data_IF_522904651689
#
_entry.id   IF_522904651689
#
_cell.length_a   1.000
_cell.length_b   1.000
_cell.length_c   1.000
_cell.angle_alpha   90.00
_cell.angle_beta   90.00
_cell.angle_gamma   90.00
#
_symmetry.space_group_name_H-M   'P 1'
#
loop_
_entity.id
_entity.type
_entity.pdbx_description
1 polymer ?
#
# COMPACT_ATOMS: atom_id res chain seq x y z
N UNK A 1 0.25 -26.20 -4.02
CA UNK A 1 -0.48 -25.70 -3.00
C UNK A 1 0.18 -24.38 -2.39
N UNK A 2 -0.96 -23.45 -2.02
CA UNK A 2 -0.51 -22.38 -1.72
C UNK A 2 0.05 -22.54 -0.09
N UNK A 3 1.52 -21.85 -0.26
CA UNK A 3 1.92 -21.32 0.53
C UNK A 3 1.25 -20.42 1.72
N UNK A 4 0.87 -21.17 2.99
CA UNK A 4 -0.10 -20.24 4.25
C UNK A 4 1.20 -19.77 4.51
N UNK A 5 1.56 -18.50 4.64
CA UNK A 5 2.87 -18.06 5.83
C UNK A 5 2.04 -17.21 6.60
N UNK A 6 2.18 -17.50 8.07
CA UNK A 6 1.87 -16.56 9.42
C UNK A 6 2.06 -15.17 8.72
N UNK A 7 0.98 -14.45 10.10
CA UNK A 7 1.19 -13.33 10.16
C UNK A 7 2.42 -12.64 10.20
N UNK A 8 3.33 -13.46 11.11
CA UNK A 8 4.62 -12.79 11.75
C UNK A 8 5.70 -13.16 10.40
N UNK A 9 5.73 -14.13 9.53
CA UNK A 9 6.30 -14.27 8.26
C UNK A 9 6.16 -13.25 7.05
N UNK A 10 5.23 -13.14 7.00
CA UNK A 10 4.45 -11.93 6.14
C UNK A 10 5.30 -10.50 6.59
N UNK A 11 5.10 -10.27 8.01
CA UNK A 11 5.91 -8.71 8.25
C UNK A 11 7.13 -8.83 8.18
N UNK A 12 7.87 -9.92 8.67
CA UNK A 12 9.35 -10.02 8.58
C UNK A 12 9.69 -9.86 7.32
N UNK A 13 8.58 -10.59 6.25
CA UNK A 13 9.86 -10.59 4.96
C UNK A 13 8.97 -10.38 3.67
N UNK A 14 7.34 -10.04 3.80
CA UNK A 14 6.80 -8.84 2.57
C UNK A 14 7.84 -7.64 2.41
N UNK A 15 7.68 -7.55 1.10
CA UNK A 15 9.05 -6.42 0.40
C UNK A 15 8.04 -5.73 -0.30
N UNK A 16 8.15 -4.46 -0.04
CA UNK A 16 7.04 -3.46 -0.63
C UNK A 16 8.15 -2.67 -2.18
N UNK A 17 8.20 -2.59 -2.97
CA UNK A 17 9.28 -1.78 -3.74
C UNK A 17 8.55 -0.06 -3.97
N UNK A 18 9.19 1.02 -3.63
CA UNK A 18 8.83 2.41 -4.19
C UNK A 18 9.58 2.42 -5.47
N UNK A 19 8.76 2.32 -5.95
CA UNK A 19 9.37 3.58 -7.68
C UNK A 19 8.69 5.09 -7.70
N UNK A 20 9.98 5.74 -8.50
CA UNK A 20 9.98 7.07 -8.57
C UNK A 20 9.59 7.11 -10.04
N UNK A 21 8.42 7.92 -10.33
CA UNK A 21 8.03 8.20 -11.82
C UNK A 21 8.25 9.67 -11.72
N UNK A 22 8.94 9.93 -12.85
CA UNK A 22 9.53 11.33 -13.74
C UNK A 22 8.36 11.92 -14.64
N UNK A 23 7.94 13.18 -14.27
CA UNK A 23 7.09 14.03 -15.50
C UNK A 23 7.34 14.75 -16.13
N UNK A 24 6.96 15.15 -17.30
CA UNK A 24 7.52 15.97 -18.11
C UNK A 24 7.86 17.46 -17.85
N UNK A 25 7.42 17.86 -16.53
CA UNK A 25 7.75 18.95 -16.33
C UNK A 25 8.96 19.08 -15.51
N UNK A 26 9.88 18.14 -15.18
CA UNK A 26 11.05 17.61 -14.68
C UNK A 26 10.45 17.27 -12.65
N UNK A 27 9.26 17.30 -11.96
CA UNK A 27 8.45 16.87 -11.21
C UNK A 27 8.54 15.45 -11.23
N UNK A 28 8.41 14.97 -10.04
CA UNK A 28 8.09 13.34 -10.03
C UNK A 28 7.70 12.92 -8.38
N UNK A 29 6.53 11.99 -8.82
CA UNK A 29 5.91 11.04 -8.03
C UNK A 29 6.40 9.90 -7.19
N UNK A 30 6.00 9.49 -6.38
CA UNK A 30 6.44 7.84 -5.43
C UNK A 30 5.29 7.16 -5.73
N UNK A 31 5.45 5.92 -5.74
CA UNK A 31 4.64 4.60 -5.83
C UNK A 31 5.15 3.96 -5.08
N UNK A 32 4.06 2.79 -4.51
CA UNK A 32 4.54 1.88 -3.85
C UNK A 32 3.73 0.63 -4.08
N UNK A 33 4.33 -0.48 -4.32
CA UNK A 33 3.57 -1.76 -5.57
C UNK A 33 4.52 -2.83 -4.95
N UNK A 34 3.46 -4.07 -5.60
CA UNK A 34 4.19 -5.59 -4.66
C UNK A 34 5.78 -5.98 -5.55
N UNK A 35 6.05 -5.09 -6.78
CA UNK A 35 7.02 -5.76 -7.24
C UNK A 35 7.84 -4.11 -7.36
N UNK A 36 9.07 -4.46 -8.14
CA UNK A 36 9.75 -3.23 -8.84
C UNK A 36 9.41 -3.46 -10.26
N UNK A 37 8.29 -2.97 -10.83
CA UNK A 37 8.01 -2.65 -11.80
C UNK A 37 7.56 -1.78 -12.33
N UNK A 38 7.72 -1.21 -13.74
CA UNK A 38 7.63 -0.12 -14.32
C UNK A 38 5.66 0.50 -15.14
N UNK A 39 5.29 -1.59 -15.30
CA UNK A 39 4.55 -1.49 -16.05
C UNK A 39 3.16 -0.67 -14.98
N UNK A 40 2.41 0.32 -16.05
CA UNK A 40 1.35 0.94 -15.38
C UNK A 40 0.33 0.30 -15.62
N UNK A 41 -0.27 -0.96 -15.91
CA UNK A 41 -1.23 -1.70 -16.31
C UNK A 41 -1.81 -2.66 -15.09
N UNK A 42 -0.91 -2.73 -13.68
CA UNK A 42 -1.47 -3.07 -12.11
C UNK A 42 -1.74 -2.24 -11.72
N UNK A 43 -2.41 -0.41 -12.03
CA UNK A 43 -2.76 0.82 -11.42
C UNK A 43 -4.62 0.17 -11.34
N UNK A 44 -4.65 -0.05 -10.29
CA UNK A 44 -6.53 -0.34 -10.62
C UNK A 44 -7.35 0.61 -10.08
N UNK A 45 -6.57 1.73 -9.55
CA UNK A 45 -7.92 2.72 -9.53
C UNK A 45 -7.31 3.87 -8.91
N UNK A 46 -7.45 4.95 -9.87
CA UNK A 46 -6.78 6.68 -9.75
C UNK A 46 -8.21 7.60 -9.78
N UNK A 47 -7.71 8.00 -8.67
CA UNK A 47 -8.67 9.34 -8.28
C UNK A 47 -7.59 10.42 -9.01
N UNK A 48 -8.32 10.81 -10.44
CA UNK A 48 -7.71 12.09 -11.12
C UNK A 48 -7.20 11.68 -12.28
N UNK A 49 -6.40 12.72 -13.19
CA UNK A 49 -5.86 12.26 -14.58
C UNK A 49 -4.24 11.52 -14.65
N UNK A 50 -4.60 10.58 -15.20
CA UNK A 50 -3.21 10.05 -15.49
C UNK A 50 -2.27 11.40 -16.14
N UNK A 51 -1.40 11.53 -15.20
CA UNK A 51 -0.18 12.28 -15.91
C UNK A 51 0.59 11.34 -16.76
N UNK A 52 0.59 11.20 -18.09
CA UNK A 52 2.20 10.43 -18.52
C UNK A 52 3.54 10.77 -18.06
N UNK A 53 3.97 9.90 -17.44
CA UNK A 53 5.35 9.77 -17.12
C UNK A 53 5.97 9.62 -18.20
N UNK A 54 7.70 10.16 -18.42
CA UNK A 54 8.40 10.31 -19.01
C UNK A 54 9.33 9.00 -19.30
N UNK A 55 9.39 8.94 -17.65
CA UNK A 55 10.07 7.45 -17.21
C UNK A 55 10.06 7.12 -15.89
N UNK A 56 10.45 6.05 -15.45
CA UNK A 56 10.02 4.98 -14.31
C UNK A 56 11.30 4.54 -13.35
N UNK A 57 12.11 5.00 -12.80
CA UNK A 57 13.21 4.52 -11.93
C UNK A 57 12.86 3.54 -10.71
N UNK A 58 13.42 2.30 -9.78
CA UNK A 58 13.38 1.68 -9.33
C UNK A 58 14.05 2.78 -8.19
N UNK A 59 13.44 2.59 -6.78
CA UNK A 59 13.53 4.18 -5.59
C UNK A 59 13.75 3.11 -4.04
N UNK A 60 13.48 1.95 -4.25
CA UNK A 60 14.00 1.12 -2.75
C UNK A 60 12.79 -0.18 -3.08
N UNK A 61 13.63 -1.35 -2.22
CA UNK A 61 12.99 -2.38 -1.49
C UNK A 61 12.50 -2.26 -0.39
N UNK A 62 11.86 -1.99 0.43
CA UNK A 62 11.69 -1.95 2.27
C UNK A 62 10.79 -2.99 2.53
N UNK A 63 11.00 -3.80 4.00
CA UNK A 63 10.19 -4.48 4.78
C UNK A 63 8.80 -3.22 5.14
N UNK A 64 8.36 -3.92 5.79
CA UNK A 64 6.81 -3.10 6.03
C UNK A 64 7.15 -2.47 7.50
N UNK A 65 8.25 -2.86 7.99
CA UNK A 65 8.73 -1.97 9.37
C UNK A 65 9.48 -0.95 8.98
N UNK A 66 10.59 -0.93 7.84
CA UNK A 66 11.35 0.01 7.51
C UNK A 66 10.53 1.34 6.60
N UNK A 67 9.27 0.50 6.02
CA UNK A 67 9.05 1.60 4.79
C UNK A 67 8.44 2.71 5.91
N UNK A 68 8.00 2.61 7.27
CA UNK A 68 7.27 3.52 8.17
C UNK A 68 8.21 4.90 8.27
N UNK A 69 9.92 4.73 8.16
CA UNK A 69 10.76 5.49 8.26
C UNK A 69 10.67 6.40 6.76
N UNK A 70 10.64 5.51 5.73
CA UNK A 70 10.75 6.82 4.26
C UNK A 70 9.34 7.66 4.14
N UNK A 71 8.51 7.21 4.53
CA UNK A 71 6.99 8.44 4.88
C UNK A 71 7.49 9.62 5.35
N UNK A 72 6.46 10.48 5.24
CA UNK A 72 6.10 12.00 5.90
C UNK A 72 5.01 12.35 5.35
N UNK A 73 4.23 12.52 6.40
CA UNK A 73 3.10 12.99 6.65
C UNK A 73 2.12 12.24 5.93
N UNK A 74 2.83 10.52 5.63
CA UNK A 74 1.41 9.63 4.91
C UNK A 74 1.62 8.44 5.55
N UNK A 75 0.45 7.66 4.83
CA UNK A 75 0.32 6.27 5.85
C UNK A 75 0.49 5.18 4.13
N UNK A 76 0.41 4.01 4.57
CA UNK A 76 0.78 2.80 3.86
C UNK A 76 -0.53 1.66 4.10
N UNK A 77 -1.57 1.55 3.45
CA UNK A 77 -1.82 0.08 3.92
C UNK A 77 -1.67 -0.91 2.68
N UNK A 78 -1.16 -2.19 3.63
CA UNK A 78 -0.63 -2.98 3.07
C UNK A 78 -2.27 -4.20 2.97
N UNK A 79 -2.46 -4.13 2.26
CA UNK A 79 -3.85 -5.80 2.29
C UNK A 79 -3.32 -6.85 1.51
N UNK A 80 -3.62 -8.01 1.89
CA UNK A 80 -2.82 -9.32 1.58
C UNK A 80 -4.62 -10.36 1.43
N UNK A 81 -4.16 -11.24 0.66
CA UNK A 81 -5.57 -11.79 -0.28
C UNK A 81 -5.57 -13.50 -0.20
N UNK A 82 -6.26 -13.85 0.30
CA UNK A 82 -6.09 -15.87 -0.07
C UNK A 82 -5.99 -15.89 -1.46
N UNK A 83 -6.11 -15.00 -2.43
CA UNK A 83 -5.74 -15.35 -4.06
C UNK A 83 -6.15 -13.96 -4.92
N UNK A 84 -5.70 -14.23 -6.07
CA UNK A 84 -6.02 -13.17 -6.75
C UNK A 84 -6.94 -12.68 -7.54
N UNK A 85 -7.99 -13.75 -6.92
CA UNK A 85 -9.27 -13.50 -7.93
C UNK A 85 -10.37 -12.00 -6.53
N UNK A 86 -9.57 -13.01 -5.45
CA UNK A 86 -10.01 -12.27 -4.12
C UNK A 86 -9.67 -10.80 -4.00
N UNK A 87 -8.10 -10.31 -4.38
CA UNK A 87 -7.80 -9.73 -4.77
C UNK A 87 -8.13 -8.69 -5.80
N UNK A 88 -8.29 -9.13 -7.04
CA UNK A 88 -9.02 -8.26 -8.11
C UNK A 88 -10.71 -8.06 -7.97
N UNK A 89 -11.04 -8.83 -7.13
CA UNK A 89 -12.94 -8.32 -6.35
C UNK A 89 -12.69 -7.32 -6.08
N UNK A 90 -11.85 -7.42 -4.61
CA UNK A 90 -11.62 -5.99 -3.70
C UNK A 90 -11.25 -4.73 -4.20
N UNK A 91 -10.19 -4.87 -5.70
CA UNK A 91 -9.88 -3.50 -6.21
C UNK A 91 -11.15 -3.43 -7.22
N UNK A 92 -12.15 -4.17 -7.83
CA UNK A 92 -12.73 -4.04 -8.83
C UNK A 92 -14.09 -3.34 -8.22
N UNK A 93 -14.61 -3.59 -6.68
CA UNK A 93 -15.54 -2.95 -5.88
C UNK A 93 -15.01 -1.55 -5.30
N UNK A 94 -13.48 -1.16 -5.55
CA UNK A 94 -12.96 0.52 -5.83
C UNK A 94 -13.49 1.30 -6.61
N UNK A 95 -13.63 0.87 -8.04
CA UNK A 95 -14.00 1.42 -9.06
C UNK A 95 -15.68 1.77 -9.04
N UNK A 96 -16.36 0.85 -8.28
CA UNK A 96 -18.04 0.90 -7.90
C UNK A 96 -17.96 1.97 -6.49
N UNK A 97 -16.96 1.94 -5.57
CA UNK A 97 -17.40 2.12 -4.27
C UNK A 97 -16.46 2.95 -3.71
N UNK A 98 -16.01 4.29 -4.11
CA UNK A 98 -15.41 5.14 -3.90
C UNK A 98 -16.43 5.25 -2.37
N UNK A 99 -17.18 5.18 -2.20
CA UNK A 99 -18.07 5.59 -0.67
C UNK A 99 -17.63 4.92 0.24
N UNK A 100 -16.66 3.33 0.22
CA UNK A 100 -16.29 3.16 1.41
C UNK A 100 -14.58 3.45 1.86
N UNK A 101 -13.69 4.33 1.06
CA UNK A 101 -12.93 5.28 1.57
C UNK A 101 -13.44 6.16 2.57
N UNK A 102 -14.11 6.72 2.02
CA UNK A 102 -15.16 7.68 3.58
C UNK A 102 -15.27 7.21 4.51
N UNK A 103 -15.28 5.83 5.14
CA UNK A 103 -15.52 4.89 6.51
C UNK A 103 -13.90 5.24 7.45
N UNK A 104 -12.68 5.66 6.57
CA UNK A 104 -11.01 5.59 7.21
C UNK A 104 -10.91 7.41 7.51
N UNK A 105 -12.12 7.62 8.05
CA UNK A 105 -11.62 9.00 8.46
C UNK A 105 -11.83 10.32 7.76
N UNK A 106 -12.92 11.07 7.10
CA UNK A 106 -13.05 12.41 6.86
C UNK A 106 -12.88 12.95 5.75
N UNK A 107 -13.95 13.51 4.93
CA UNK A 107 -13.64 14.74 4.23
C UNK A 107 -12.58 14.14 3.14
N UNK A 108 -12.66 13.23 1.86
CA UNK A 108 -11.86 12.82 1.19
C UNK A 108 -11.40 13.51 0.28
N UNK A 109 -10.17 13.90 -0.09
CA UNK A 109 -9.92 14.72 -1.48
C UNK A 109 -9.37 13.87 -2.74
N UNK A 110 -9.86 13.47 -3.26
CA UNK A 110 -10.10 12.27 -4.35
C UNK A 110 -8.80 12.61 -4.98
N UNK A 111 -8.09 13.53 -5.57
CA UNK A 111 -7.19 13.66 -6.47
C UNK A 111 -6.20 13.35 -5.81
N UNK A 112 -5.50 12.50 -5.00
CA UNK A 112 -4.05 11.90 -3.91
C UNK A 112 -4.44 10.62 -4.12
N UNK A 113 -5.17 9.47 -4.07
CA UNK A 113 -5.26 8.07 -4.19
C UNK A 113 -4.45 7.55 -5.13
N UNK A 114 -3.73 6.76 -4.82
CA UNK A 114 -3.09 5.68 -5.61
C UNK A 114 -3.05 3.95 -5.06
N UNK A 115 -3.88 3.09 -5.71
CA UNK A 115 -3.84 1.71 -5.19
C UNK A 115 -3.07 0.91 -6.50
N UNK A 116 -2.07 0.15 -5.81
CA UNK A 116 -1.34 -0.48 -6.90
C UNK A 116 -1.51 -1.86 -6.26
N UNK A 117 -1.42 -2.85 -7.02
CA UNK A 117 -2.01 -4.35 -6.85
C UNK A 117 -0.92 -5.07 -7.53
N UNK A 118 -0.96 -6.79 -6.89
CA UNK A 118 0.12 -7.58 -7.98
C UNK A 118 -0.42 -8.38 -6.58
N UNK A 119 1.39 -9.43 -7.28
CA UNK A 119 1.76 -10.34 -6.27
C UNK A 119 2.80 -10.09 -5.89
N UNK A 120 3.81 -10.08 -4.22
CA UNK A 120 4.76 -9.65 -3.69
C UNK A 120 5.37 -10.80 -4.17
N UNK A 121 6.84 -10.39 -3.55
CA UNK A 121 7.61 -11.39 -3.34
C UNK A 121 7.64 -13.15 -2.23
N UNK A 122 6.28 -12.84 -1.72
CA UNK A 122 6.30 -14.03 -0.86
C UNK A 122 5.27 -14.88 -1.72
N UNK A 123 4.87 -14.79 -3.02
CA UNK A 123 3.75 -15.16 -3.51
C UNK A 123 2.54 -15.17 -3.14
N UNK A 124 2.25 -13.68 -2.14
CA UNK A 124 0.66 -13.70 -1.51
C UNK A 124 0.45 -12.03 -2.93
N UNK A 125 -1.19 -12.59 -3.14
CA UNK A 125 -1.21 -11.73 -3.76
C UNK A 125 -1.69 -10.04 -2.73
N UNK A 126 -1.16 -8.61 -3.09
CA UNK A 126 -1.43 -7.91 -2.27
C UNK A 126 -1.67 -6.78 -3.29
N UNK A 127 -2.53 -5.15 -2.21
CA UNK A 127 -2.73 -4.34 -3.13
C UNK A 127 -2.37 -3.16 -1.66
N UNK A 128 -1.43 -2.12 -2.26
CA UNK A 128 -0.83 -1.00 -1.64
C UNK A 128 -1.67 0.14 -1.46
N UNK A 129 -2.40 0.49 -0.81
CA UNK A 129 -2.50 2.22 -0.93
C UNK A 129 -1.53 2.64 -0.31
N UNK A 130 -1.40 4.03 -0.86
CA UNK A 130 -1.04 5.31 -0.46
C UNK A 130 -1.89 6.33 -0.15
N UNK A 131 -1.93 6.59 0.52
CA UNK A 131 -2.23 7.65 1.27
C UNK A 131 -1.71 8.96 1.83
N UNK A 132 -1.70 10.74 1.24
CA UNK A 132 -1.13 11.57 1.85
C UNK A 132 -1.89 12.57 2.89
N UNK A 133 -2.52 12.30 3.39
CA UNK A 133 -3.23 13.17 4.37
C UNK A 133 -2.58 12.68 6.01
N UNK A 134 -3.10 13.58 6.93
CA UNK A 134 -2.34 13.31 8.46
C UNK A 134 -2.65 11.96 8.87
N UNK A 135 -1.08 11.24 8.77
CA UNK A 135 -1.33 10.00 9.74
C UNK A 135 -1.62 9.87 10.50
N UNK A 136 -1.40 8.73 11.64
CA UNK A 136 -2.26 8.52 12.61
C UNK A 136 -1.68 9.56 13.48
N UNK A 137 -2.26 10.62 14.61
CA UNK A 137 -1.66 11.92 15.09
C UNK A 137 -0.77 12.74 14.40
N UNK A 138 -0.69 12.40 12.86
CA UNK A 138 -0.04 13.37 12.09
C UNK A 138 1.66 12.57 11.96
N UNK A 139 2.07 11.35 13.04
CA UNK A 139 2.75 10.19 12.38
C UNK A 139 2.76 9.29 11.14
N UNK A 140 4.00 9.08 10.24
CA UNK A 140 3.32 8.15 9.30
C UNK A 140 3.29 6.58 10.12
N UNK A 141 2.51 5.91 9.03
CA UNK A 141 2.03 4.64 9.70
C UNK A 141 2.05 3.66 8.07
N UNK A 142 2.44 2.51 8.85
CA UNK A 142 2.50 1.32 7.70
C UNK A 142 1.77 0.21 8.63
N UNK A 143 0.49 -0.36 7.81
CA UNK A 143 -0.87 -0.84 8.49
C UNK A 143 -0.78 -1.78 7.50
N UNK A 144 -0.88 -4.07 7.94
CA UNK A 144 -1.36 -4.63 6.97
C UNK A 144 -2.56 -4.95 7.87
N UNK A 145 -3.24 -5.61 6.45
CA UNK A 145 -4.67 -5.65 6.83
C UNK A 145 -5.14 -7.20 6.15
N UNK A 146 -5.27 -8.23 6.63
CA UNK A 146 -5.48 -9.42 6.65
C UNK A 146 -6.59 -9.84 6.35
N UNK A 147 -7.31 -10.39 4.75
CA UNK A 147 -8.22 -10.84 4.21
C UNK A 147 -8.41 -12.50 3.93
N UNK A 148 -7.50 -13.14 4.17
CA UNK A 148 -7.30 -14.52 3.90
C UNK A 148 -8.33 -15.26 4.60
N UNK A 149 -8.87 -14.96 5.68
CA UNK A 149 -10.03 -15.26 6.84
C UNK A 149 -11.33 -14.71 6.83
N UNK A 150 -10.94 -13.58 6.82
CA UNK A 150 -12.21 -12.71 6.89
C UNK A 150 -12.16 -11.62 5.46
N UNK A 151 -13.12 -11.25 4.87
CA UNK A 151 -13.47 -10.83 3.18
C UNK A 151 -13.25 -9.24 3.48
N UNK A 152 -14.01 -9.04 4.40
CA UNK A 152 -13.88 -7.58 4.96
C UNK A 152 -12.54 -6.91 5.27
N UNK A 153 -11.26 -7.87 5.54
CA UNK A 153 -9.97 -7.19 6.24
C UNK A 153 -9.94 -7.00 7.70
N UNK A 154 -9.15 -7.75 8.37
CA UNK A 154 -8.98 -7.66 9.87
C UNK A 154 -7.27 -6.64 9.54
N UNK A 155 -7.10 -5.72 10.75
CA UNK A 155 -5.62 -5.29 11.01
C UNK A 155 -4.74 -5.92 11.32
N UNK A 156 -3.88 -7.06 10.85
CA UNK A 156 -3.45 -7.34 11.33
C UNK A 156 -1.68 -7.25 11.84
N UNK A 157 -1.03 -6.26 11.92
CA UNK A 157 -0.23 -5.50 11.79
C UNK A 157 -0.37 -3.78 11.60
N UNK A 158 0.77 -2.71 12.65
CA UNK A 158 0.80 -1.98 12.58
C UNK A 158 2.09 -1.31 12.86
N UNK A 159 2.62 -0.57 12.06
CA UNK A 159 3.92 0.14 12.64
C UNK A 159 3.64 1.53 12.56
N UNK A 160 4.03 2.29 13.50
CA UNK A 160 4.25 4.36 13.67
C UNK A 160 5.30 4.10 14.04
N UNK A 161 5.66 5.34 13.39
CA UNK A 161 7.13 6.29 13.55
C UNK A 161 6.84 7.22 14.67
N UNK A 162 7.60 6.69 15.56
CA UNK A 162 7.80 7.20 16.66
C UNK A 162 9.03 8.85 16.62
N UNK A 163 9.44 9.28 17.63
CA UNK A 163 10.58 10.29 18.00
C UNK A 163 11.56 9.61 17.11
N UNK A 164 11.80 10.33 15.72
CA UNK A 164 13.92 9.71 15.27
C UNK A 164 13.21 8.71 14.62
N UNK A 165 14.14 7.62 14.43
CA UNK A 165 14.44 6.56 13.40
C UNK A 165 13.30 5.02 14.78
N UNK A 166 13.20 5.69 16.06
CA UNK A 166 11.91 4.80 16.37
C UNK A 166 10.94 4.23 15.93
N UNK A 167 10.79 3.08 15.92
CA UNK A 167 9.08 2.29 15.26
C UNK A 167 8.73 1.57 16.63
N UNK A 168 7.19 2.27 16.85
CA UNK A 168 6.52 1.03 17.26
C UNK A 168 5.70 0.25 16.69
N UNK A 169 5.80 -1.03 17.20
CA UNK A 169 5.04 -2.07 16.45
C UNK A 169 4.03 -2.82 17.20
N UNK A 170 2.89 -2.83 16.43
CA UNK A 170 1.47 -3.39 17.18
C UNK A 170 1.03 -4.62 16.23
N UNK A 171 1.00 -5.98 17.50
CA UNK A 171 0.68 -6.90 16.79
C UNK A 171 -0.90 -6.90 17.22
N UNK A 172 -2.24 -7.51 16.30
CA UNK A 172 -3.50 -7.80 16.28
C UNK A 172 -3.29 -9.20 16.39
N UNK A 173 -4.62 -10.06 17.05
CA UNK A 173 -5.37 -11.08 17.38
C UNK A 173 -6.62 -11.55 16.95
#
# INVERSE_FOLDING_TARGET
MQQTFTIKEITENLQIARMRYQLPDTSAYIRYQPELSCDNTNISVQSGMMLPHESCEPAGIFKLAELVNELNFAYLLVHIFPDTDSMNYFVAGFDTGLSQLDFIGGSFDNHRFWLTSGVSNLGVPVVVFYGQRNAVNGQPSVTLVDHRENPAGQVAWRAIRGAGEHVGEEFFV
#
